data_IF_777766735541
#
_entry.id   IF_777766735541
#
_cell.length_a   1.000
_cell.length_b   1.000
_cell.length_c   1.000
_cell.angle_alpha   90.00
_cell.angle_beta   90.00
_cell.angle_gamma   90.00
#
_symmetry.space_group_name_H-M   'P 1'
#
loop_
_entity.id
_entity.type
_entity.pdbx_description
1 polymer ?
#
# COMPACT_ATOMS: atom_id res chain seq x y z
N UNK A 1 35.22 57.56 -37.89
CA UNK A 1 34.50 56.33 -38.52
C UNK A 1 33.91 54.98 -36.95
N UNK A 2 33.00 54.80 -37.15
CA UNK A 2 32.20 53.98 -35.73
C UNK A 2 32.47 52.54 -36.29
N UNK A 3 33.31 51.94 -35.12
CA UNK A 3 34.04 50.84 -35.17
C UNK A 3 32.54 49.99 -34.53
N UNK A 4 32.04 48.71 -36.04
CA UNK A 4 30.40 47.55 -36.03
C UNK A 4 31.57 46.66 -35.06
N UNK A 5 31.42 46.35 -33.68
CA UNK A 5 31.56 45.36 -32.77
C UNK A 5 30.53 44.13 -33.45
N UNK A 6 30.86 43.00 -33.54
CA UNK A 6 29.78 41.79 -34.54
C UNK A 6 29.74 41.75 -32.86
N UNK A 7 28.06 41.56 -32.83
CA UNK A 7 27.46 41.16 -32.09
C UNK A 7 27.56 39.25 -31.97
N UNK A 8 28.48 39.39 -31.10
CA UNK A 8 28.40 37.57 -30.38
C UNK A 8 26.86 37.31 -30.16
N UNK A 9 26.23 36.36 -30.99
CA UNK A 9 25.10 35.73 -30.79
C UNK A 9 26.01 34.83 -29.49
N UNK A 10 25.59 35.13 -28.42
CA UNK A 10 26.00 33.71 -27.60
C UNK A 10 24.69 32.65 -27.71
N UNK A 11 24.73 31.70 -28.59
CA UNK A 11 23.80 30.18 -28.80
C UNK A 11 23.73 29.77 -27.49
N UNK A 12 22.59 29.97 -26.29
CA UNK A 12 22.50 29.24 -25.12
C UNK A 12 21.95 27.98 -26.12
N UNK A 13 22.81 27.03 -25.48
CA UNK A 13 22.75 25.61 -25.53
C UNK A 13 21.57 25.20 -24.59
N UNK A 14 20.51 25.35 -24.37
CA UNK A 14 20.15 24.53 -23.57
C UNK A 14 20.60 23.03 -23.67
N UNK A 15 20.90 22.48 -22.81
CA UNK A 15 21.03 20.98 -22.76
C UNK A 15 19.53 20.47 -22.73
N UNK A 16 19.71 19.50 -23.46
CA UNK A 16 18.50 18.50 -23.05
C UNK A 16 18.16 17.47 -22.22
N UNK A 17 17.11 18.04 -21.33
CA UNK A 17 17.26 17.35 -19.99
C UNK A 17 16.61 15.39 -20.74
N UNK A 18 17.34 14.93 -20.17
CA UNK A 18 17.14 13.38 -20.39
C UNK A 18 16.05 13.14 -19.32
N UNK A 19 14.98 11.69 -19.88
CA UNK A 19 13.87 11.62 -19.66
C UNK A 19 14.45 11.13 -18.03
N UNK A 20 13.27 11.30 -17.02
CA UNK A 20 13.31 10.35 -15.58
C UNK A 20 11.85 9.95 -15.01
N UNK A 21 11.68 8.89 -15.54
CA UNK A 21 10.65 8.10 -14.93
C UNK A 21 9.77 8.15 -13.66
N UNK A 22 7.94 8.86 -13.89
CA UNK A 22 8.16 8.77 -12.19
C UNK A 22 6.30 8.37 -12.19
N UNK A 23 6.66 7.22 -11.93
CA UNK A 23 5.02 5.82 -11.75
C UNK A 23 4.07 6.56 -10.97
N UNK A 24 4.06 7.34 -10.15
CA UNK A 24 3.94 8.20 -8.65
C UNK A 24 4.11 6.63 -7.53
N UNK A 25 2.77 7.15 -6.50
CA UNK A 25 2.80 6.11 -5.31
C UNK A 25 1.88 4.86 -5.57
N UNK A 26 2.82 4.26 -5.10
CA UNK A 26 1.73 2.56 -4.78
C UNK A 26 0.22 2.85 -4.50
N UNK A 27 -0.48 1.80 -4.39
CA UNK A 27 -2.20 1.55 -4.38
C UNK A 27 -2.33 0.56 -4.04
N UNK A 28 -3.76 0.56 -3.10
CA UNK A 28 -4.45 -0.33 -2.57
C UNK A 28 -5.72 -0.14 -2.87
N UNK A 29 -6.37 -1.46 -3.40
CA UNK A 29 -7.59 -0.90 -4.26
C UNK A 29 -8.62 -1.65 -4.22
N UNK A 30 -9.77 -2.14 -3.80
CA UNK A 30 -10.99 -3.60 -3.91
C UNK A 30 -10.49 -3.93 -5.50
N UNK A 31 -10.87 -5.39 -5.55
CA UNK A 31 -11.25 -5.91 -7.06
C UNK A 31 -12.27 -5.42 -7.75
N UNK A 32 -11.78 -5.39 -9.33
CA UNK A 32 -12.54 -4.88 -10.24
C UNK A 32 -12.63 -2.90 -9.81
N UNK A 33 -12.13 -2.44 -9.19
CA UNK A 33 -11.90 -1.20 -8.99
C UNK A 33 -10.68 -0.49 -9.79
N UNK A 34 -10.90 0.87 -9.96
CA UNK A 34 -10.27 1.36 -10.94
C UNK A 34 -9.48 2.54 -10.51
N UNK A 35 -8.63 2.49 -10.91
CA UNK A 35 -6.68 3.01 -10.45
C UNK A 35 -6.50 3.90 -11.25
N UNK A 36 -6.19 5.54 -11.09
CA UNK A 36 -5.62 6.26 -11.62
C UNK A 36 -4.46 6.33 -11.48
N UNK A 37 -3.60 5.97 -12.57
CA UNK A 37 -2.01 6.19 -12.93
C UNK A 37 -1.57 7.67 -13.28
N UNK A 38 -1.03 7.68 -12.99
CA UNK A 38 -0.05 9.75 -12.81
C UNK A 38 1.42 9.66 -13.07
N UNK A 39 2.15 9.72 -14.11
CA UNK A 39 3.00 10.02 -14.48
C UNK A 39 3.24 11.25 -15.20
N UNK A 40 2.33 12.12 -14.88
CA UNK A 40 2.73 13.46 -15.11
C UNK A 40 4.27 14.13 -14.58
N UNK A 41 4.57 13.72 -13.44
CA UNK A 41 5.78 14.06 -13.15
C UNK A 41 6.95 13.56 -13.62
N UNK A 42 6.75 12.94 -14.31
CA UNK A 42 8.07 12.53 -15.27
C UNK A 42 8.56 13.89 -15.72
N UNK A 43 10.14 14.09 -15.95
CA UNK A 43 10.39 15.09 -16.67
C UNK A 43 11.46 14.79 -17.79
N UNK A 44 11.50 15.44 -18.68
CA UNK A 44 11.97 15.50 -19.65
C UNK A 44 11.73 16.28 -20.97
N UNK A 45 11.99 16.16 -21.40
CA UNK A 45 11.77 17.47 -23.15
C UNK A 45 11.63 16.55 -24.21
N UNK A 46 10.03 16.33 -24.74
CA UNK A 46 9.08 15.58 -25.67
C UNK A 46 8.30 14.30 -25.47
N UNK A 47 8.21 14.19 -24.21
CA UNK A 47 8.02 12.42 -23.94
C UNK A 47 7.06 11.62 -24.44
N UNK A 48 7.12 10.27 -25.13
CA UNK A 48 6.64 9.53 -25.02
C UNK A 48 6.43 8.71 -23.45
N UNK A 49 4.93 7.99 -23.52
CA UNK A 49 4.92 7.08 -22.19
C UNK A 49 4.51 5.56 -22.81
N UNK A 50 5.08 4.53 -22.12
CA UNK A 50 3.86 3.44 -22.22
C UNK A 50 4.33 2.44 -20.82
N UNK A 51 3.43 2.53 -20.18
CA UNK A 51 2.33 1.73 -19.28
C UNK A 51 2.44 0.13 -19.64
N UNK A 52 2.96 -0.42 -18.13
CA UNK A 52 3.01 -1.98 -17.79
C UNK A 52 2.18 -2.77 -16.99
N UNK A 53 1.99 -3.46 -17.14
CA UNK A 53 1.11 -4.58 -15.28
C UNK A 53 1.93 -5.94 -15.37
N UNK A 54 2.71 -6.67 -14.71
CA UNK A 54 3.28 -7.73 -14.31
C UNK A 54 2.42 -8.18 -12.70
N UNK A 55 1.42 -8.93 -12.87
CA UNK A 55 1.41 -10.35 -14.17
C UNK A 55 0.42 -9.28 -14.59
N UNK A 56 0.55 -9.66 -15.90
CA UNK A 56 -1.14 -9.16 -17.03
C UNK A 56 -2.36 -10.24 -16.67
N UNK A 57 -2.22 -11.33 -16.41
CA UNK A 57 -3.64 -12.01 -16.80
C UNK A 57 -4.20 -11.43 -15.35
N UNK A 58 -5.37 -10.94 -15.71
CA UNK A 58 -7.01 -10.39 -15.03
C UNK A 58 -6.46 -9.08 -14.76
N UNK A 59 -5.50 -8.64 -15.34
CA UNK A 59 -5.26 -7.21 -15.48
C UNK A 59 -5.48 -6.04 -16.90
N UNK A 60 -5.81 -4.85 -16.53
CA UNK A 60 -6.24 -4.52 -17.77
C UNK A 60 -5.75 -2.53 -17.58
N UNK A 61 -4.71 -2.44 -18.77
CA UNK A 61 -4.16 -1.09 -18.72
C UNK A 61 -5.25 0.06 -19.88
N UNK A 62 -6.20 0.96 -19.51
CA UNK A 62 -6.32 1.40 -20.47
C UNK A 62 -5.58 3.29 -20.44
N UNK A 63 -5.61 3.93 -22.21
CA UNK A 63 -4.90 4.95 -21.64
C UNK A 63 -3.42 4.43 -21.66
N UNK A 64 -2.22 3.50 -22.16
CA UNK A 64 -1.68 2.65 -21.63
C UNK A 64 -0.23 3.74 -22.19
N UNK A 65 -0.72 4.57 -23.17
CA UNK A 65 0.48 5.36 -23.97
C UNK A 65 0.33 6.96 -23.67
N UNK A 66 -0.43 7.27 -22.51
CA UNK A 66 -0.91 8.43 -22.15
C UNK A 66 -0.05 8.74 -20.25
N UNK A 67 0.38 9.81 -20.41
CA UNK A 67 0.97 9.96 -18.79
C UNK A 67 -0.20 10.26 -17.53
N UNK A 68 -1.57 10.02 -17.97
CA UNK A 68 -2.44 8.89 -17.33
C UNK A 68 -3.31 7.94 -18.04
N UNK A 69 -3.27 6.83 -17.45
CA UNK A 69 -3.77 5.94 -17.51
C UNK A 69 -4.38 5.44 -16.30
N UNK A 70 -4.69 4.14 -16.83
CA UNK A 70 -6.05 3.29 -15.63
C UNK A 70 -5.64 2.14 -15.65
N UNK A 71 -5.74 1.68 -14.21
CA UNK A 71 -5.53 0.18 -14.29
C UNK A 71 -6.86 -0.43 -13.66
N UNK A 72 -7.12 -1.43 -13.80
CA UNK A 72 -8.55 -2.63 -13.63
C UNK A 72 -7.85 -3.62 -13.67
N UNK A 73 -8.54 -4.50 -12.59
CA UNK A 73 -7.97 -5.77 -12.12
C UNK A 73 -8.88 -6.61 -11.54
N UNK A 74 -8.79 -7.99 -12.29
CA UNK A 74 -10.24 -8.50 -11.99
C UNK A 74 -10.22 -9.85 -10.68
N UNK A 75 -8.45 -10.07 -10.26
CA UNK A 75 -8.06 -10.96 -9.64
C UNK A 75 -7.52 -10.65 -8.86
N UNK A 76 -7.26 -10.70 -7.30
CA UNK A 76 -6.71 -10.17 -6.07
C UNK A 76 -5.24 -10.41 -6.08
N UNK A 77 -4.30 -9.64 -5.78
CA UNK A 77 -3.12 -9.63 -5.79
C UNK A 77 -2.00 -8.86 -5.49
N UNK A 78 -1.08 -8.85 -5.55
CA UNK A 78 0.18 -7.65 -6.16
C UNK A 78 0.36 -7.79 -7.44
N UNK A 79 0.75 -6.36 -8.00
CA UNK A 79 0.80 -6.13 -9.48
C UNK A 79 1.93 -4.89 -9.47
N UNK A 80 2.84 -5.45 -10.33
CA UNK A 80 4.18 -4.28 -10.64
C UNK A 80 3.58 -3.80 -11.67
N UNK A 81 3.57 -2.22 -11.62
CA UNK A 81 3.51 -1.12 -12.45
C UNK A 81 4.65 -0.37 -12.91
N UNK A 82 4.59 -0.61 -14.22
CA UNK A 82 5.89 -0.31 -14.84
C UNK A 82 6.04 0.52 -15.75
N UNK A 83 6.54 2.55 -15.96
CA UNK A 83 6.11 3.16 -16.57
C UNK A 83 7.64 3.62 -16.99
N UNK A 84 7.78 3.43 -18.94
CA UNK A 84 8.80 3.73 -19.58
C UNK A 84 8.51 4.83 -20.15
N UNK A 85 9.33 5.66 -20.23
CA UNK A 85 8.83 7.37 -20.65
C UNK A 85 10.30 7.55 -21.85
N UNK A 86 10.79 7.99 -22.81
CA UNK A 86 11.61 7.74 -23.59
C UNK A 86 11.24 9.55 -24.17
N UNK A 87 12.52 9.70 -24.78
CA UNK A 87 12.65 11.31 -25.66
C UNK A 87 12.39 11.20 -27.01
N UNK A 88 12.77 12.20 -27.70
CA UNK A 88 12.01 11.90 -29.29
C UNK A 88 13.09 11.92 -29.66
N UNK A 89 14.76 11.87 -28.79
CA UNK A 89 16.11 11.52 -29.55
C UNK A 89 16.21 9.83 -28.99
N UNK A 90 15.27 9.23 -28.54
CA UNK A 90 15.38 7.57 -28.06
C UNK A 90 15.92 7.37 -27.00
N UNK A 91 16.61 8.30 -25.89
CA UNK A 91 16.31 8.30 -25.02
C UNK A 91 15.62 7.53 -23.77
N UNK A 92 15.59 6.66 -23.07
CA UNK A 92 14.76 6.54 -22.02
C UNK A 92 15.29 6.06 -20.52
N UNK A 93 14.24 6.11 -19.84
CA UNK A 93 14.08 5.52 -18.45
C UNK A 93 12.92 5.18 -17.89
N UNK A 94 12.83 4.29 -17.28
CA UNK A 94 12.21 3.35 -16.69
C UNK A 94 11.95 3.07 -14.73
N UNK A 95 10.61 3.21 -14.56
CA UNK A 95 10.66 3.26 -13.19
C UNK A 95 9.15 2.34 -12.85
N UNK A 96 8.84 1.92 -11.75
CA UNK A 96 8.22 1.06 -11.09
C UNK A 96 7.38 1.35 -9.91
N UNK A 97 6.51 1.03 -9.96
CA UNK A 97 5.59 1.02 -8.58
C UNK A 97 4.62 0.17 -8.35
N UNK A 98 3.48 0.14 -7.26
CA UNK A 98 2.98 -1.48 -7.30
C UNK A 98 1.51 -1.07 -6.57
N UNK A 99 0.47 -2.24 -7.26
CA UNK A 99 -0.42 -1.99 -6.53
C UNK A 99 -1.30 -3.18 -6.25
N UNK A 100 -1.74 -3.32 -5.39
CA UNK A 100 -2.38 -4.01 -3.89
C UNK A 100 -3.91 -4.43 -4.27
N UNK A 101 -4.44 -5.62 -5.09
CA UNK A 101 -5.65 -5.84 -5.62
C UNK A 101 -6.09 -6.34 -4.38
N UNK A 102 -7.31 -6.35 -3.45
CA UNK A 102 -7.96 -7.02 -2.35
C UNK A 102 -9.17 -7.41 -3.09
N UNK A 103 -9.63 -8.72 -2.91
CA UNK A 103 -10.73 -9.23 -3.22
C UNK A 103 -11.51 -9.33 -1.79
N UNK A 104 -12.63 -8.19 -1.68
CA UNK A 104 -13.14 -7.84 -0.63
C UNK A 104 -14.48 -9.13 0.05
N UNK A 105 -14.66 -10.07 -0.88
CA UNK A 105 -15.21 -11.02 -0.48
C UNK A 105 -14.42 -12.99 0.28
N UNK A 106 -12.84 -11.87 -0.07
CA UNK A 106 -11.55 -12.98 0.59
C UNK A 106 -11.61 -12.34 2.03
N UNK A 107 -12.23 -11.32 2.46
CA UNK A 107 -12.24 -10.60 3.82
C UNK A 107 -13.44 -11.75 4.60
N UNK A 108 -12.67 -12.82 4.72
CA UNK A 108 -13.31 -14.11 5.87
C UNK A 108 -14.15 -12.99 6.96
N UNK A 109 -15.49 -13.40 6.63
CA UNK A 109 -16.53 -12.36 7.81
C UNK A 109 -16.05 -13.35 8.95
N UNK A 110 -16.00 -12.51 9.87
CA UNK A 110 -16.04 -13.55 11.41
C UNK A 110 -17.27 -14.38 11.87
N UNK A 111 -18.40 -14.00 11.01
CA UNK A 111 -19.24 -15.64 11.25
C UNK A 111 -18.98 -16.57 9.79
N UNK A 112 -18.06 -16.39 9.42
CA UNK A 112 -17.82 -17.57 8.71
C UNK A 112 -16.33 -18.45 9.32
N UNK A 113 -16.30 -18.41 10.54
CA UNK A 113 -15.35 -18.96 11.31
C UNK A 113 -16.11 -20.73 11.75
N UNK A 114 -16.06 -21.96 10.96
CA UNK A 114 -16.03 -22.93 11.44
C UNK A 114 -14.98 -23.41 12.25
N UNK A 115 -15.54 -23.81 13.43
CA UNK A 115 -15.06 -24.39 14.53
C UNK A 115 -13.85 -25.48 14.84
N UNK A 116 -13.77 -26.31 13.55
CA UNK A 116 -13.39 -27.23 13.02
C UNK A 116 -11.65 -27.05 12.38
N UNK A 117 -10.80 -25.77 12.10
CA UNK A 117 -10.10 -25.52 11.71
C UNK A 117 -8.71 -25.36 12.84
N UNK A 118 -9.08 -25.26 14.12
CA UNK A 118 -8.27 -24.78 15.37
C UNK A 118 -7.61 -25.89 15.52
N UNK A 119 -7.74 -26.95 15.18
CA UNK A 119 -6.75 -28.74 15.76
C UNK A 119 -6.03 -28.99 15.44
N UNK A 120 -5.35 -28.10 14.39
CA UNK A 120 -3.47 -28.32 14.04
C UNK A 120 -3.28 -27.50 14.46
N UNK A 121 -3.08 -26.20 14.97
CA UNK A 121 -2.00 -25.95 15.81
C UNK A 121 -1.72 -26.28 16.75
N UNK A 122 -0.69 -27.72 16.83
CA UNK A 122 -0.44 -28.19 18.18
C UNK A 122 0.60 -27.62 19.07
N UNK A 123 0.18 -27.78 19.71
CA UNK A 123 0.85 -26.52 20.99
C UNK A 123 2.26 -27.05 21.38
N UNK A 124 2.46 -25.84 21.73
CA UNK A 124 3.95 -26.38 22.23
C UNK A 124 4.26 -25.21 23.38
N UNK A 125 4.19 -25.74 24.76
CA UNK A 125 5.14 -25.15 25.97
C UNK A 125 4.34 -23.98 26.94
N UNK A 126 3.55 -24.22 27.71
CA UNK A 126 3.88 -23.89 28.80
C UNK A 126 3.74 -22.41 29.82
N UNK A 127 2.74 -22.25 29.82
CA UNK A 127 2.56 -21.41 31.19
C UNK A 127 1.29 -21.34 32.03
N UNK A 128 1.25 -21.58 33.53
CA UNK A 128 0.23 -21.97 34.51
C UNK A 128 -0.85 -20.64 34.26
N UNK A 129 -2.08 -21.70 33.64
CA UNK A 129 -2.72 -20.73 33.57
C UNK A 129 -3.97 -20.88 32.45
N UNK A 130 -4.68 -21.93 32.87
CA UNK A 130 -5.96 -22.84 32.06
C UNK A 130 -6.59 -22.25 31.08
N UNK A 131 -6.58 -21.77 30.11
CA UNK A 131 -7.64 -21.21 28.72
C UNK A 131 -8.61 -21.39 29.59
N UNK A 132 -9.45 -20.83 30.06
CA UNK A 132 -10.87 -20.71 30.27
C UNK A 132 -11.43 -20.26 28.62
N UNK A 133 -12.48 -21.01 28.21
CA UNK A 133 -13.12 -20.35 26.67
C UNK A 133 -13.92 -19.70 27.51
N UNK A 134 -13.45 -18.36 26.57
CA UNK A 134 -14.99 -17.11 26.77
C UNK A 134 -14.53 -16.03 26.09
N UNK A 135 -15.12 -15.67 25.09
CA UNK A 135 -14.98 -14.39 24.01
C UNK A 135 -14.69 -13.23 24.69
N UNK A 136 -14.57 -13.42 26.54
CA UNK A 136 -14.50 -12.13 27.75
C UNK A 136 -12.95 -11.87 27.62
N UNK A 137 -11.91 -12.79 27.27
CA UNK A 137 -10.55 -12.60 26.87
C UNK A 137 -9.94 -11.75 26.77
N UNK A 138 -10.53 -10.98 25.27
CA UNK A 138 -10.08 -10.70 24.49
C UNK A 138 -9.95 -9.17 24.52
N UNK A 139 -11.57 -8.68 24.98
CA UNK A 139 -11.83 -7.43 24.99
C UNK A 139 -11.10 -7.03 26.64
N UNK A 140 -11.46 -7.94 27.50
CA UNK A 140 -10.39 -7.66 28.73
C UNK A 140 -9.31 -6.99 28.43
N UNK A 141 -8.37 -8.15 27.89
CA UNK A 141 -6.73 -7.87 27.67
C UNK A 141 -6.41 -6.92 26.71
N UNK A 142 -7.35 -6.15 25.73
CA UNK A 142 -7.16 -5.02 24.65
C UNK A 142 -7.17 -4.24 25.82
N UNK A 143 -8.23 -3.80 26.65
CA UNK A 143 -9.05 -2.23 27.52
C UNK A 143 -7.85 -2.43 28.75
N UNK A 144 -7.14 -3.54 28.91
CA UNK A 144 -6.54 -3.35 29.69
C UNK A 144 -4.59 -2.74 29.27
N UNK A 145 -4.39 -2.85 28.19
CA UNK A 145 -3.44 -2.24 27.56
C UNK A 145 -3.91 -1.32 26.97
N UNK A 146 -5.08 -0.63 26.70
CA UNK A 146 -5.90 0.40 26.77
C UNK A 146 -5.13 1.53 27.28
N UNK A 147 -5.44 1.12 28.60
CA UNK A 147 -5.02 2.23 30.03
C UNK A 147 -3.46 2.19 30.48
N UNK A 148 -2.57 1.20 29.96
CA UNK A 148 -1.28 1.17 29.69
C UNK A 148 -0.64 2.37 29.00
N UNK A 149 0.58 2.35 29.34
CA UNK A 149 2.17 2.93 28.55
C UNK A 149 1.70 2.37 26.87
N UNK A 150 2.19 3.40 26.23
CA UNK A 150 2.87 2.53 24.65
C UNK A 150 3.23 1.82 24.71
N UNK A 151 4.52 1.21 25.19
CA UNK A 151 4.71 0.12 25.64
C UNK A 151 4.14 -1.62 25.57
N UNK A 152 3.14 -1.25 26.58
CA UNK A 152 2.04 -2.01 27.05
C UNK A 152 0.71 -2.17 25.92
N UNK A 153 0.83 -1.05 25.26
CA UNK A 153 -0.56 -1.21 24.02
C UNK A 153 0.78 -2.34 22.94
N UNK A 154 1.45 -1.66 22.39
CA UNK A 154 2.51 -2.72 21.29
C UNK A 154 2.70 -3.75 21.64
N UNK A 155 2.80 -4.21 22.73
CA UNK A 155 2.78 -5.90 22.93
C UNK A 155 1.67 -6.59 23.46
N UNK A 156 0.39 -5.74 23.78
CA UNK A 156 -0.33 -6.09 23.41
C UNK A 156 -1.24 -6.31 21.97
N UNK A 157 -1.02 -5.41 21.06
CA UNK A 157 -0.78 -5.33 19.62
C UNK A 157 -0.19 -6.59 18.99
N UNK A 158 1.37 -6.98 19.69
CA UNK A 158 1.90 -7.93 18.91
C UNK A 158 1.48 -9.54 18.92
N UNK A 159 0.25 -9.71 20.14
CA UNK A 159 -0.49 -10.69 20.31
C UNK A 159 -1.35 -11.18 19.39
N UNK A 160 -1.59 -10.38 18.40
CA UNK A 160 -2.59 -10.46 17.56
C UNK A 160 -2.43 -10.84 16.32
N UNK A 161 -3.08 -11.54 15.95
CA UNK A 161 -2.38 -12.62 14.11
C UNK A 161 -1.66 -11.74 13.63
N UNK A 162 -0.72 -12.47 12.98
CA UNK A 162 0.20 -11.68 11.87
C UNK A 162 -0.18 -11.66 10.40
N UNK A 163 -1.83 -12.21 10.26
CA UNK A 163 -2.30 -12.52 8.83
C UNK A 163 -1.98 -11.86 7.99
N UNK A 164 -2.51 -10.83 8.00
CA UNK A 164 -1.56 -9.64 7.22
C UNK A 164 -0.96 -8.30 8.09
N UNK A 165 0.27 -8.10 6.98
CA UNK A 165 1.06 -6.65 7.86
C UNK A 165 0.52 -5.79 7.03
N UNK A 166 -1.22 -5.22 7.09
CA UNK A 166 -1.31 -4.04 6.51
C UNK A 166 -2.22 -3.73 7.45
N UNK A 167 -2.32 -2.27 7.51
CA UNK A 167 -2.73 -1.21 8.30
C UNK A 167 -4.25 -1.48 8.25
N UNK A 168 -4.82 -2.28 7.57
CA UNK A 168 -6.35 -2.89 7.52
C UNK A 168 -6.73 -4.32 8.70
N UNK A 169 -5.31 -5.06 8.75
CA UNK A 169 -5.28 -6.08 9.79
C UNK A 169 -5.78 -5.61 11.18
N UNK A 170 -6.37 -6.56 11.89
CA UNK A 170 -6.55 -5.77 13.16
C UNK A 170 -5.05 -5.55 13.99
N UNK A 171 -3.83 -6.04 13.87
CA UNK A 171 -2.79 -5.45 14.26
C UNK A 171 -2.41 -4.61 13.92
N UNK A 172 -2.51 -3.95 12.21
CA UNK A 172 -1.54 -2.53 12.02
C UNK A 172 -2.81 -2.01 12.29
N UNK A 173 -4.09 -2.06 12.70
CA UNK A 173 -5.01 -0.90 12.83
C UNK A 173 -4.85 -0.53 14.56
N UNK A 174 -4.19 -1.44 15.22
CA UNK A 174 -3.84 -1.74 16.79
C UNK A 174 -2.60 -0.89 16.82
N UNK A 175 -1.68 -1.36 15.97
CA UNK A 175 -0.40 -0.44 15.85
C UNK A 175 -0.74 0.91 15.30
N UNK A 176 -1.34 1.04 14.45
CA UNK A 176 -1.71 2.89 13.82
C UNK A 176 -2.14 3.97 15.12
N UNK A 177 -2.80 2.76 16.55
CA UNK A 177 -3.35 4.38 17.05
C UNK A 177 -1.99 4.13 18.20
N UNK A 178 -1.53 3.91 18.21
CA UNK A 178 -0.40 4.00 19.89
C UNK A 178 -0.01 4.80 20.32
N UNK A 179 0.00 6.28 19.71
CA UNK A 179 0.08 7.41 20.26
C UNK A 179 -1.35 7.87 20.24
N UNK A 180 -2.00 7.14 20.37
CA UNK A 180 -3.47 8.34 20.42
C UNK A 180 -3.64 7.86 22.03
N UNK A 181 -4.88 8.66 23.01
CA UNK A 181 -4.98 8.72 23.98
C UNK A 181 -5.53 7.25 24.60
N UNK A 182 -5.41 6.85 25.60
CA UNK A 182 -5.80 5.93 26.38
C UNK A 182 -7.48 5.63 25.65
N UNK A 183 -8.43 6.87 26.47
CA UNK A 183 -9.34 7.06 25.75
C UNK A 183 -9.87 6.16 24.04
N UNK A 184 -9.13 6.85 23.65
CA UNK A 184 -8.85 6.63 22.09
C UNK A 184 -8.65 4.48 21.45
N UNK A 185 -8.41 4.37 22.62
CA UNK A 185 -7.99 2.88 22.69
C UNK A 185 -8.37 2.08 23.05
N UNK A 186 -9.58 2.62 24.14
CA UNK A 186 -10.26 1.84 24.56
C UNK A 186 -11.79 1.41 24.09
N UNK A 187 -11.80 2.89 22.61
CA UNK A 187 -12.86 2.69 22.29
C UNK A 187 -12.78 2.18 20.79
N UNK A 188 -11.60 1.82 19.99
CA UNK A 188 -10.97 0.80 19.69
C UNK A 188 -10.76 -0.71 19.92
N UNK A 189 -10.53 -0.91 21.33
CA UNK A 189 -10.70 -2.32 21.84
C UNK A 189 -12.36 -2.99 21.64
N UNK A 190 -13.50 -2.07 22.07
CA UNK A 190 -14.67 -2.01 22.64
C UNK A 190 -15.19 -1.98 20.84
N UNK A 191 -14.85 -1.34 20.16
CA UNK A 191 -15.35 -1.46 18.45
C UNK A 191 -14.87 -2.78 18.04
N UNK A 192 -14.01 -3.38 18.24
CA UNK A 192 -13.27 -4.73 17.65
C UNK A 192 -13.45 -5.80 18.49
N UNK A 193 -13.64 -6.34 19.73
CA UNK A 193 -13.17 -7.23 20.26
C UNK A 193 -14.51 -7.17 21.83
N UNK A 194 -14.92 -6.15 21.60
CA UNK A 194 -16.18 -6.64 22.42
C UNK A 194 -17.47 -6.14 21.80
N UNK A 195 -18.70 -7.18 22.30
CA UNK A 195 -19.66 -7.44 22.05
C UNK A 195 -20.55 -7.31 23.23
#
# INVERSE_FOLDING_TARGET
MLRLLPALLLVSCAAEVPPSAEPGDPRVLPLGAVAALDGSYSEGDDLSFAWSVEPAEGAVLNDAESPFATLTAEAPGFYTLRLEVCDAAGRCDVAETWARVDDPASARRITDWGIDEFASATSGAGAPGGFKDDEDDLCQRCREAAKGTSSQWVSFCNTLPKTTSDERSVRGSCQSINLKTSQERDNWCFAKFCD
#
